data_IF_543152246765
#
_entry.id   IF_543152246765
#
_cell.length_a   1.000
_cell.length_b   1.000
_cell.length_c   1.000
_cell.angle_alpha   90.00
_cell.angle_beta   90.00
_cell.angle_gamma   90.00
#
_symmetry.space_group_name_H-M   'P 1'
#
loop_
_entity.id
_entity.type
_entity.pdbx_description
1 polymer ?
#
# COMPACT_ATOMS: atom_id res chain seq x y z
N UNK A 1 -9.16 -10.48 -49.22
CA UNK A 1 -8.31 -9.08 -48.44
C UNK A 1 -8.79 -9.48 -47.13
N UNK A 2 -9.85 -9.44 -46.31
CA UNK A 2 -10.56 -9.15 -45.19
C UNK A 2 -9.65 -9.87 -44.21
N UNK A 3 -9.87 -11.49 -44.48
CA UNK A 3 -8.84 -12.23 -43.54
C UNK A 3 -7.96 -12.38 -43.43
N UNK A 4 -6.93 -11.79 -44.25
CA UNK A 4 -5.89 -11.78 -44.22
C UNK A 4 -5.37 -10.18 -43.03
N UNK A 5 -6.11 -8.94 -43.06
CA UNK A 5 -5.66 -8.12 -42.33
C UNK A 5 -6.18 -8.74 -40.92
N UNK A 6 -7.64 -8.92 -40.29
CA UNK A 6 -7.65 -9.82 -39.17
C UNK A 6 -6.60 -10.29 -38.94
N UNK A 7 -6.03 -11.40 -39.58
CA UNK A 7 -4.81 -12.05 -38.95
C UNK A 7 -3.46 -11.40 -38.50
N UNK A 8 -3.44 -10.77 -39.53
CA UNK A 8 -2.15 -8.93 -39.07
C UNK A 8 -2.47 -8.61 -37.72
N UNK A 9 -3.96 -8.10 -38.10
CA UNK A 9 -4.41 -7.68 -37.07
C UNK A 9 -4.04 -7.98 -35.18
N UNK A 10 -4.73 -9.61 -35.55
CA UNK A 10 -4.67 -10.02 -34.38
C UNK A 10 -2.88 -10.65 -33.93
N UNK A 11 -2.56 -11.06 -34.83
CA UNK A 11 -1.00 -10.75 -34.32
C UNK A 11 0.02 -9.51 -34.14
N UNK A 12 -0.35 -8.62 -34.10
CA UNK A 12 0.23 -6.92 -33.54
C UNK A 12 -0.77 -7.16 -32.16
N UNK A 13 -1.95 -7.40 -32.09
CA UNK A 13 -1.87 -6.89 -31.17
C UNK A 13 -1.52 -8.28 -30.03
N UNK A 14 -1.45 -9.23 -30.05
CA UNK A 14 -0.87 -10.66 -29.17
C UNK A 14 0.90 -10.57 -29.43
N UNK A 15 1.33 -9.64 -30.43
CA UNK A 15 2.94 -9.33 -29.94
C UNK A 15 2.58 -8.02 -29.23
N UNK A 16 2.11 -6.99 -29.26
CA UNK A 16 1.77 -5.88 -28.01
C UNK A 16 1.59 -6.09 -26.95
N UNK A 17 0.99 -7.52 -26.26
CA UNK A 17 1.12 -7.66 -24.80
C UNK A 17 1.90 -8.14 -24.33
N UNK A 18 2.47 -9.17 -25.19
CA UNK A 18 3.94 -9.78 -24.87
C UNK A 18 4.88 -9.18 -24.34
N UNK A 19 4.73 -7.80 -25.03
CA UNK A 19 6.00 -6.37 -24.63
C UNK A 19 5.78 -5.74 -23.23
N UNK A 20 4.79 -6.17 -22.58
CA UNK A 20 4.13 -5.49 -21.82
C UNK A 20 4.88 -5.87 -20.93
N UNK A 21 6.12 -6.16 -19.99
CA UNK A 21 7.07 -6.12 -18.98
C UNK A 21 6.55 -5.10 -18.01
N UNK A 22 5.27 -5.74 -16.97
CA UNK A 22 5.52 -4.87 -15.12
C UNK A 22 6.89 -5.01 -15.06
N UNK A 23 7.78 -4.20 -15.38
CA UNK A 23 9.71 -4.52 -14.59
C UNK A 23 8.87 -3.22 -13.21
N UNK A 24 9.37 -4.66 -12.14
CA UNK A 24 9.47 -4.01 -10.90
C UNK A 24 10.87 -2.62 -10.94
N UNK A 25 9.78 -1.26 -11.06
CA UNK A 25 10.49 -0.33 -10.39
C UNK A 25 12.32 -0.34 -9.92
N UNK A 26 13.10 0.51 -9.95
CA UNK A 26 14.59 0.24 -9.90
C UNK A 26 14.90 0.41 -8.40
N UNK A 27 13.56 1.15 -7.95
CA UNK A 27 13.18 1.74 -6.31
C UNK A 27 12.82 0.35 -5.87
N UNK A 28 12.16 -0.43 -6.31
CA UNK A 28 11.25 -1.44 -5.59
C UNK A 28 12.40 -2.56 -5.23
N UNK A 29 13.31 -2.52 -5.93
CA UNK A 29 14.38 -4.24 -5.57
C UNK A 29 14.93 -3.68 -4.49
N UNK A 30 14.69 -4.99 -3.69
CA UNK A 30 14.88 -4.91 -1.94
C UNK A 30 13.67 -4.96 -1.10
N UNK A 31 12.60 -4.37 -1.33
CA UNK A 31 11.34 -3.65 -0.80
C UNK A 31 10.80 -5.78 -0.80
N UNK A 32 10.74 -5.96 0.58
CA UNK A 32 10.03 -8.08 0.36
C UNK A 32 8.32 -7.54 0.95
N UNK A 33 7.84 -6.66 1.40
CA UNK A 33 6.77 -6.06 1.56
C UNK A 33 6.61 -4.92 1.45
N UNK A 34 5.62 -4.79 0.84
CA UNK A 34 4.44 -3.27 0.95
C UNK A 34 3.23 -3.16 0.76
N UNK A 35 2.72 -2.21 1.83
CA UNK A 35 0.83 -2.63 2.73
C UNK A 35 0.45 -1.64 2.74
N UNK A 36 -0.58 -1.08 3.55
CA UNK A 36 -1.04 -0.34 4.24
C UNK A 36 -1.84 -1.15 5.37
N UNK A 37 -1.51 -0.01 6.52
CA UNK A 37 -1.87 -0.28 7.70
C UNK A 37 -3.34 -0.78 8.19
N UNK A 38 -3.90 0.34 7.60
CA UNK A 38 -5.24 -0.15 7.32
C UNK A 38 -6.08 1.04 5.78
N UNK A 39 -7.47 0.56 5.61
CA UNK A 39 -7.91 0.92 4.14
C UNK A 39 -8.56 2.29 4.40
N UNK A 40 -9.43 2.10 6.19
CA UNK A 40 -10.59 2.95 6.87
C UNK A 40 -9.82 3.15 7.92
N UNK A 41 -10.05 4.25 8.41
CA UNK A 41 -9.89 5.02 9.73
C UNK A 41 -10.72 6.24 9.91
N UNK A 42 -11.21 6.00 11.80
CA UNK A 42 -11.95 7.28 12.13
C UNK A 42 -11.22 9.03 11.73
N UNK A 43 -10.39 9.10 11.52
CA UNK A 43 -9.71 10.29 11.05
C UNK A 43 -9.35 10.32 9.49
N UNK A 44 -9.15 11.58 8.81
CA UNK A 44 -9.14 11.66 7.09
C UNK A 44 -7.60 11.99 7.26
N UNK A 45 -6.52 12.04 8.10
CA UNK A 45 -5.34 12.27 7.75
C UNK A 45 -4.25 11.65 8.49
N UNK A 46 -3.05 11.37 8.37
CA UNK A 46 -1.88 10.75 9.25
C UNK A 46 -0.72 11.25 8.96
N UNK A 47 0.32 11.22 10.24
CA UNK A 47 1.69 11.93 9.73
C UNK A 47 2.95 11.07 11.28
N UNK A 48 3.93 11.19 10.74
CA UNK A 48 5.09 11.07 11.28
C UNK A 48 5.12 9.54 11.76
N UNK A 49 5.12 9.01 11.04
CA UNK A 49 4.63 7.11 11.54
C UNK A 49 6.35 6.85 12.18
N UNK A 50 5.90 5.75 12.79
CA UNK A 50 7.35 4.93 13.49
C UNK A 50 6.80 3.48 13.54
N UNK A 51 7.30 2.74 13.65
CA UNK A 51 7.42 1.23 13.75
C UNK A 51 8.11 0.23 14.69
N UNK A 52 8.13 -0.35 15.44
CA UNK A 52 8.85 -1.30 16.31
C UNK A 52 8.35 -2.54 16.50
N UNK A 53 9.39 -3.15 16.96
CA UNK A 53 9.32 -4.65 17.50
C UNK A 53 9.57 -5.15 18.26
N UNK A 54 8.25 -6.20 19.02
CA UNK A 54 8.28 -5.88 20.49
C UNK A 54 8.05 -7.79 20.25
N UNK A 55 8.39 -8.09 21.09
CA UNK A 55 8.21 -9.81 22.04
C UNK A 55 7.03 -10.23 21.55
N UNK A 56 6.09 -9.75 21.13
CA UNK A 56 4.51 -10.18 20.73
C UNK A 56 4.46 -9.47 18.97
N UNK A 57 5.13 -9.08 18.41
CA UNK A 57 5.15 -9.06 16.84
C UNK A 57 5.50 -7.57 16.80
N UNK A 58 4.84 -6.35 15.64
CA UNK A 58 5.32 -5.47 15.19
C UNK A 58 4.37 -4.28 15.83
N UNK A 59 4.53 -3.07 16.39
CA UNK A 59 3.91 -2.14 16.35
C UNK A 59 3.84 -0.86 15.86
N UNK A 60 2.64 -0.26 15.07
CA UNK A 60 3.35 0.97 14.41
C UNK A 60 2.35 1.76 15.01
N UNK A 61 3.05 3.09 14.84
CA UNK A 61 2.43 4.51 16.00
C UNK A 61 2.54 5.60 14.91
N UNK A 62 1.33 6.71 14.78
CA UNK A 62 1.32 7.28 14.04
C UNK A 62 0.16 8.69 14.37
N UNK A 63 0.69 10.00 14.17
CA UNK A 63 -0.38 10.90 14.43
C UNK A 63 -1.93 10.83 13.57
N UNK A 64 -3.04 11.09 13.88
CA UNK A 64 -4.30 10.74 13.26
C UNK A 64 -5.57 11.96 13.98
N UNK A 65 -5.71 12.47 12.78
CA UNK A 65 -6.69 13.85 13.30
C UNK A 65 -7.32 14.52 11.60
N UNK A 66 -7.68 15.37 12.11
CA UNK A 66 -7.96 16.54 10.49
C UNK A 66 -6.80 17.17 9.78
N UNK A 67 -5.70 17.47 10.26
CA UNK A 67 -4.48 17.69 10.12
C UNK A 67 -3.42 18.27 11.17
N UNK A 68 -2.33 17.90 10.92
CA UNK A 68 -1.09 18.38 11.52
C UNK A 68 -1.74 19.64 12.24
N UNK A 69 -1.62 19.41 14.22
CA UNK A 69 -1.32 20.16 14.66
C UNK A 69 -2.75 20.58 15.61
N UNK A 70 -3.70 20.05 14.40
CA UNK A 70 -5.51 20.69 14.44
C UNK A 70 -5.77 19.15 16.09
N UNK A 71 -6.14 20.60 17.26
CA UNK A 71 -6.65 19.47 18.34
C UNK A 71 -7.02 18.53 18.58
N UNK A 72 -8.05 17.73 17.33
CA UNK A 72 -8.51 16.29 17.19
C UNK A 72 -7.34 15.84 16.87
N UNK A 73 -6.18 16.29 16.82
CA UNK A 73 -5.19 15.02 16.50
C UNK A 73 -4.51 13.82 17.81
N UNK A 74 -4.85 13.09 17.56
CA UNK A 74 -4.86 11.61 18.38
C UNK A 74 -3.26 10.72 18.19
N UNK A 75 -2.81 10.17 19.06
CA UNK A 75 -2.03 9.50 18.71
C UNK A 75 -2.21 7.88 18.60
N UNK A 76 -2.03 7.39 17.39
CA UNK A 76 -2.70 6.28 17.23
C UNK A 76 -1.74 4.84 17.28
N UNK A 77 -1.79 4.09 17.75
CA UNK A 77 -1.47 2.36 17.20
C UNK A 77 -2.45 1.43 16.64
N UNK A 78 -1.19 0.81 15.34
CA UNK A 78 -1.60 -0.63 15.21
C UNK A 78 -1.10 -1.67 15.15
N UNK A 79 -1.55 -3.00 15.48
CA UNK A 79 -0.52 -4.15 15.85
C UNK A 79 -0.48 -5.03 14.71
N UNK A 80 0.76 -5.91 15.12
CA UNK A 80 0.78 -6.83 13.73
C UNK A 80 0.57 -8.08 14.48
N UNK A 81 -0.76 -8.83 14.12
CA UNK A 81 -0.97 -9.96 14.86
C UNK A 81 -1.46 -11.10 13.39
N UNK A 82 -0.78 -12.24 13.84
CA UNK A 82 -1.73 -13.78 12.98
C UNK A 82 -1.32 -12.99 11.38
N UNK A 83 -0.08 -11.83 10.51
CA UNK A 83 0.04 -12.04 9.63
C UNK A 83 -0.70 -10.65 9.44
N UNK A 84 -1.83 -9.73 9.74
CA UNK A 84 -2.42 -8.76 9.92
C UNK A 84 -1.88 -7.91 10.52
N UNK A 85 -2.81 -6.45 10.13
CA UNK A 85 -2.52 -5.48 10.86
C UNK A 85 -3.51 -5.01 11.21
N UNK A 86 -3.63 -4.86 12.60
CA UNK A 86 -4.80 -4.14 13.54
C UNK A 86 -5.50 -2.86 13.42
N UNK A 87 -6.68 -2.88 13.14
CA UNK A 87 -7.40 -0.96 13.03
C UNK A 87 -6.72 -0.45 14.28
N UNK A 88 -6.57 0.82 13.31
CA UNK A 88 -5.80 2.00 14.84
C UNK A 88 -6.78 2.19 15.37
N UNK A 89 -5.93 1.78 16.88
CA UNK A 89 -6.71 2.54 18.27
C UNK A 89 -6.16 3.55 18.22
N UNK A 90 -6.34 5.04 19.42
CA UNK A 90 -6.14 5.95 19.75
C UNK A 90 -5.68 5.47 21.34
N UNK A 91 -4.26 6.16 21.24
CA UNK A 91 -3.45 5.40 22.27
C UNK A 91 -2.66 7.23 23.34
N UNK A 92 -3.19 8.27 22.98
CA UNK A 92 -2.99 9.19 23.48
C UNK A 92 -3.28 10.58 22.51
#
# INVERSE_FOLDING_TARGET
>A
MLKRKIYITLGLVFAATIAVNAQVEKWQKGIVKQEYLYETAPFPSCHSATIVETPTGLVASFFGGTKERDPDVEIYISRFVDGKWLAPVSAA
#
